data_IF_609528417751
#
_entry.id   IF_609528417751
#
_cell.length_a   1.000
_cell.length_b   1.000
_cell.length_c   1.000
_cell.angle_alpha   90.00
_cell.angle_beta   90.00
_cell.angle_gamma   90.00
#
_symmetry.space_group_name_H-M   'P 1'
#
loop_
_entity.id
_entity.type
_entity.pdbx_description
1 polymer ?
#
# COMPACT_ATOMS: atom_id res chain seq x y z
N UNK A 1 9.89 30.39 13.53
CA UNK A 1 9.86 29.68 12.65
C UNK A 1 8.20 28.99 12.67
N UNK A 2 7.52 29.09 11.81
CA UNK A 2 6.10 28.56 11.70
C UNK A 2 6.84 27.22 10.92
N UNK A 3 6.09 25.94 11.16
CA UNK A 3 5.63 25.31 10.64
C UNK A 3 4.04 24.31 9.99
N UNK A 4 4.42 24.24 9.06
CA UNK A 4 2.98 24.09 7.81
C UNK A 4 2.99 22.32 7.60
N UNK A 5 1.48 21.67 8.22
CA UNK A 5 1.94 20.86 8.18
C UNK A 5 0.61 20.00 7.52
N UNK A 6 0.55 19.09 6.48
CA UNK A 6 -0.09 18.82 5.55
C UNK A 6 -0.44 17.07 5.90
N UNK A 7 -1.72 16.82 6.04
CA UNK A 7 -2.12 15.25 6.11
C UNK A 7 -3.04 14.83 4.37
N UNK A 8 -1.59 13.66 3.88
CA UNK A 8 -2.38 13.22 2.46
C UNK A 8 -3.34 12.39 2.66
N UNK A 9 -4.61 12.29 2.04
CA UNK A 9 -5.10 10.99 2.33
C UNK A 9 -4.90 9.64 1.52
N UNK A 10 -4.96 8.41 1.79
CA UNK A 10 -4.52 7.47 1.01
C UNK A 10 -3.19 7.15 0.77
N UNK A 11 -2.19 7.79 0.94
CA UNK A 11 -0.90 8.27 0.73
C UNK A 11 -0.15 6.83 0.64
N UNK A 12 -0.31 5.50 1.15
CA UNK A 12 0.06 4.09 1.19
C UNK A 12 -0.53 3.97 -0.27
N UNK A 13 -1.89 4.06 -0.53
CA UNK A 13 -2.06 3.31 -1.84
C UNK A 13 -1.57 4.07 -2.97
N UNK A 14 -1.29 5.22 -2.85
CA UNK A 14 -0.13 5.79 -3.92
C UNK A 14 1.43 4.68 -4.08
N UNK A 15 1.68 4.40 -3.43
CA UNK A 15 3.12 3.60 -3.40
C UNK A 15 2.89 2.43 -4.04
N UNK A 16 3.86 2.32 -4.99
CA UNK A 16 4.31 1.39 -5.96
C UNK A 16 5.01 0.53 -5.02
N UNK A 17 5.02 -0.73 -5.25
CA UNK A 17 5.77 -2.39 -4.49
C UNK A 17 6.97 -2.60 -5.32
N UNK A 18 8.21 -2.48 -4.90
CA UNK A 18 9.09 -3.21 -5.59
C UNK A 18 9.12 -4.58 -5.44
N UNK A 19 8.21 -5.21 -4.59
CA UNK A 19 8.52 -6.88 -4.22
C UNK A 19 7.08 -6.85 -4.99
N UNK A 20 7.06 -8.59 -5.11
CA UNK A 20 5.30 -9.69 -5.11
C UNK A 20 5.23 -9.76 -3.24
N UNK A 21 4.03 -8.84 -2.88
CA UNK A 21 3.06 -9.07 -1.80
C UNK A 21 2.11 -9.87 -1.70
N UNK A 22 1.70 -10.77 -1.54
CA UNK A 22 0.71 -11.69 -1.40
C UNK A 22 0.38 -11.55 0.11
N UNK A 23 -1.54 -11.46 0.10
CA UNK A 23 -2.07 -11.86 1.26
C UNK A 23 -3.21 -13.04 1.53
N UNK A 24 -3.42 -13.17 2.00
CA UNK A 24 -4.69 -14.15 2.51
C UNK A 24 -5.84 -13.71 2.36
N UNK A 25 -6.91 -14.12 1.20
CA UNK A 25 -8.01 -13.63 0.73
C UNK A 25 -8.83 -12.66 2.17
N UNK A 26 -9.44 -11.43 1.87
CA UNK A 26 -10.71 -11.18 2.73
C UNK A 26 -11.54 -11.68 3.40
N UNK A 27 -11.97 -11.87 4.07
CA UNK A 27 -12.80 -12.93 5.03
C UNK A 27 -14.27 -12.71 4.32
N UNK A 28 -14.59 -11.43 2.99
CA UNK A 28 -16.08 -11.08 2.72
C UNK A 28 -15.66 -11.17 0.93
N UNK A 29 -14.18 -11.71 0.90
CA UNK A 29 -13.85 -11.77 -0.65
C UNK A 29 -13.82 -13.39 -0.87
N UNK A 30 -14.06 -14.29 -0.04
CA UNK A 30 -13.44 -15.69 -0.01
C UNK A 30 -14.56 -16.31 -1.18
N UNK A 31 -14.58 -16.59 -2.11
CA UNK A 31 -15.17 -17.39 -3.07
C UNK A 31 -15.06 -18.84 -2.47
N UNK A 32 -15.96 -19.75 -2.36
CA UNK A 32 -16.09 -21.22 -1.39
C UNK A 32 -15.81 -22.01 -2.55
N UNK A 33 -15.27 -21.65 -4.04
CA UNK A 33 -14.54 -22.31 -4.98
C UNK A 33 -13.32 -22.23 -4.98
N UNK A 34 -13.10 -21.43 -4.63
CA UNK A 34 -11.33 -21.02 -4.56
C UNK A 34 -10.89 -20.37 -3.42
N UNK A 35 -10.60 -21.26 -2.35
CA UNK A 35 -10.34 -21.06 -1.19
C UNK A 35 -8.66 -20.77 -0.48
N UNK A 36 -7.91 -21.56 -1.96
CA UNK A 36 -6.60 -21.99 -1.68
C UNK A 36 -5.76 -20.32 -2.68
N UNK A 37 -6.91 -19.54 -3.04
CA UNK A 37 -6.22 -18.20 -3.36
C UNK A 37 -5.50 -17.54 -2.82
N UNK A 38 -4.92 -16.71 -3.04
CA UNK A 38 -4.28 -15.40 -2.52
C UNK A 38 -4.41 -14.09 -3.27
N UNK A 39 -4.24 -13.15 -2.74
CA UNK A 39 -4.65 -11.74 -3.36
C UNK A 39 -3.13 -11.26 -3.47
N UNK A 40 -2.73 -10.43 -4.69
CA UNK A 40 -1.34 -9.95 -5.32
C UNK A 40 -1.68 -8.48 -4.66
N UNK A 41 -1.03 -8.06 -4.07
CA UNK A 41 -0.84 -6.55 -3.72
C UNK A 41 -0.21 -5.93 -4.85
N UNK A 42 -1.02 -4.54 -5.86
CA UNK A 42 -0.48 -3.68 -6.94
C UNK A 42 0.01 -2.58 -6.13
N UNK A 43 -0.42 -2.19 -4.95
CA UNK A 43 -0.43 -1.19 -4.33
C UNK A 43 0.42 -1.30 -2.86
N UNK A 44 1.49 -0.30 -2.57
CA UNK A 44 1.58 -0.47 -0.97
C UNK A 44 -0.24 -0.51 0.17
N UNK A 45 0.21 -0.80 1.03
CA UNK A 45 -1.23 -1.11 1.69
C UNK A 45 -0.69 -0.55 3.35
N UNK A 46 -1.13 0.21 4.26
CA UNK A 46 -0.82 0.27 5.29
C UNK A 46 -0.89 -1.13 6.35
N UNK A 47 0.34 -1.01 7.46
CA UNK A 47 0.50 -2.01 7.90
C UNK A 47 1.71 -2.80 7.57
N UNK A 48 2.14 -2.66 6.17
CA UNK A 48 3.44 -3.50 5.97
C UNK A 48 4.48 -2.41 6.06
N UNK A 49 5.64 -3.57 6.44
CA UNK A 49 6.84 -3.00 6.47
C UNK A 49 7.53 -1.72 6.11
N UNK A 50 7.42 -1.87 4.72
CA UNK A 50 7.73 -1.24 3.98
C UNK A 50 7.06 0.05 3.22
N UNK A 51 5.82 0.55 4.00
CA UNK A 51 4.99 0.90 3.52
C UNK A 51 5.36 3.04 3.87
N UNK A 52 5.83 3.02 4.33
CA UNK A 52 6.20 4.19 4.54
C UNK A 52 7.47 4.76 3.20
N UNK A 53 8.19 3.92 3.44
CA UNK A 53 9.60 3.53 2.63
C UNK A 53 8.79 4.14 1.21
N UNK A 54 7.53 3.44 0.39
CA UNK A 54 7.39 3.50 -0.64
C UNK A 54 6.12 4.64 -0.99
N UNK A 55 5.49 4.96 0.23
CA UNK A 55 5.24 6.50 0.30
C UNK A 55 6.55 7.53 -0.10
N UNK A 56 7.35 7.42 1.14
CA UNK A 56 8.32 8.35 0.41
C UNK A 56 9.01 8.46 -0.54
N UNK A 57 9.10 7.35 -1.36
CA UNK A 57 9.89 7.41 -2.72
C UNK A 57 8.97 7.78 -3.73
N UNK A 58 7.40 7.46 -3.75
CA UNK A 58 6.65 8.21 -4.51
C UNK A 58 6.36 9.36 -4.32
N UNK A 59 6.56 9.83 -3.33
CA UNK A 59 6.22 11.41 -2.50
C UNK A 59 7.67 12.49 -3.42
N UNK A 60 8.91 11.74 -3.41
CA UNK A 60 9.53 12.19 -3.57
C UNK A 60 10.11 12.53 -5.14
N UNK A 61 8.96 11.57 -6.14
CA UNK A 61 9.55 11.58 -7.21
C UNK A 61 8.06 12.29 -7.63
N UNK A 62 7.01 12.49 -6.92
CA UNK A 62 5.94 13.46 -7.29
C UNK A 62 6.36 15.30 -6.89
N UNK A 63 7.06 15.41 -6.30
CA UNK A 63 7.34 17.19 -5.83
C UNK A 63 8.64 17.40 -6.37
N UNK A 64 9.46 16.53 -6.98
CA UNK A 64 11.03 16.89 -8.30
C UNK A 64 10.24 17.13 -9.19
#
# INVERSE_FOLDING_TARGET
MEVEQMDVKMTFLHGDLEEDIYMSQPQRFVETSKGNMVCRLKKSLYGLKQSSRQWYKCFDTYML
#
